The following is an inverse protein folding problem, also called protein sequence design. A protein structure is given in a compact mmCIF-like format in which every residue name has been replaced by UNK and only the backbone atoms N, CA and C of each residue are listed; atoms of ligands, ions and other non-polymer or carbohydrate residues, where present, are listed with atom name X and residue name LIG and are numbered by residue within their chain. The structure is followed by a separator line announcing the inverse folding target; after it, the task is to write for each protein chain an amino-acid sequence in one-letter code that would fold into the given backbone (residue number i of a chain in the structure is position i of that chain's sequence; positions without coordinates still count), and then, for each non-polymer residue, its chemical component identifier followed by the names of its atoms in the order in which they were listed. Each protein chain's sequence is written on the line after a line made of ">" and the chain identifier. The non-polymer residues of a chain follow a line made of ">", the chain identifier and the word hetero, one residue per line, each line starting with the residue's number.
data_IF_392197081965
#
_entry.id   IF_392197081965
#
_cell.length_a   1.000
_cell.length_b   1.000
_cell.length_c   1.000
_cell.angle_alpha   90.00
_cell.angle_beta   90.00
_cell.angle_gamma   90.00
#
_symmetry.space_group_name_H-M   'P 1'
#
loop_
_entity.id
_entity.type
_entity.pdbx_description
1 polymer ?
#
# COMPACT_ATOMS: atom_id res chain seq x y z
N UNK A 1 8.11 26.68 -16.87
CA UNK A 1 8.64 25.65 -16.44
C UNK A 1 7.81 25.54 -15.05
N UNK A 2 6.79 24.63 -15.17
CA UNK A 2 6.09 23.81 -13.96
C UNK A 2 7.34 22.96 -13.15
N UNK A 3 7.65 23.05 -12.45
CA UNK A 3 8.61 22.75 -11.61
C UNK A 3 7.84 21.60 -10.95
N UNK A 4 8.40 20.30 -11.41
CA UNK A 4 8.10 18.89 -10.94
C UNK A 4 7.99 19.26 -9.42
N UNK A 5 6.84 18.27 -8.53
CA UNK A 5 7.12 18.12 -7.06
C UNK A 5 8.31 17.42 -6.68
N UNK A 6 9.07 17.35 -6.10
CA UNK A 6 10.27 16.72 -5.70
C UNK A 6 9.16 15.30 -4.90
N UNK A 7 9.60 13.97 -5.11
CA UNK A 7 9.21 12.87 -4.48
C UNK A 7 8.90 13.27 -2.80
N UNK A 8 9.48 13.94 -2.46
CA UNK A 8 9.55 14.46 -0.96
C UNK A 8 8.44 15.07 -0.40
N UNK A 9 8.13 16.38 -1.00
CA UNK A 9 6.90 17.01 -1.13
C UNK A 9 5.44 16.11 -1.58
N UNK A 10 5.77 15.43 -2.34
CA UNK A 10 4.43 14.18 -2.55
C UNK A 10 4.31 13.28 -1.39
N UNK A 11 5.34 13.33 -1.13
CA UNK A 11 4.87 12.21 0.10
C UNK A 11 4.64 12.92 1.33
N UNK A 12 5.09 13.91 1.64
CA UNK A 12 4.45 14.87 2.99
C UNK A 12 3.33 15.11 2.59
N UNK A 13 2.75 15.82 1.16
CA UNK A 13 0.86 16.08 0.98
C UNK A 13 0.20 14.86 1.42
N UNK A 14 0.86 13.29 1.19
CA UNK A 14 0.01 12.30 1.34
C UNK A 14 0.21 11.85 2.68
N UNK A 15 1.00 12.42 4.06
CA UNK A 15 1.24 12.04 5.10
C UNK A 15 0.39 12.89 5.67
N UNK A 16 0.19 14.35 5.39
CA UNK A 16 -0.95 15.25 5.28
C UNK A 16 -2.29 15.03 5.31
N UNK A 17 -2.87 14.37 4.03
CA UNK A 17 -3.88 13.81 4.18
C UNK A 17 -4.22 13.16 4.55
N UNK A 18 -3.19 11.68 4.86
CA UNK A 18 -3.71 10.94 5.73
C UNK A 18 -3.53 11.39 7.35
N UNK A 19 -3.13 12.07 7.73
CA UNK A 19 -3.38 13.28 9.08
C UNK A 19 -4.97 13.48 9.24
N UNK A 20 -4.54 14.36 8.00
CA UNK A 20 -6.52 14.76 8.66
C UNK A 20 -7.48 13.59 8.58
N UNK A 21 -7.29 12.41 7.68
CA UNK A 21 -8.31 11.27 7.62
C UNK A 21 -8.10 10.67 9.05
N UNK A 22 -7.17 10.36 9.64
CA UNK A 22 -6.51 9.73 10.96
C UNK A 22 -7.21 10.66 12.02
N UNK A 23 -7.26 11.85 11.76
CA UNK A 23 -8.01 12.84 12.61
C UNK A 23 -9.60 12.56 13.16
N UNK A 24 -10.29 11.82 11.77
CA UNK A 24 -11.43 11.92 12.08
C UNK A 24 -12.17 10.07 12.30
N UNK A 25 -11.31 9.38 12.11
CA UNK A 25 -11.28 7.93 12.78
C UNK A 25 -11.66 8.26 14.30
N UNK A 26 -12.92 7.53 14.30
CA UNK A 26 -13.25 7.17 15.85
C UNK A 26 -12.40 6.19 16.63
N UNK A 27 -11.76 5.45 16.01
CA UNK A 27 -10.91 4.23 16.47
C UNK A 27 -9.77 3.92 15.62
N UNK A 28 -8.75 3.20 16.08
CA UNK A 28 -7.56 2.83 15.40
C UNK A 28 -7.77 2.27 14.15
N UNK A 29 -7.96 3.21 12.60
CA UNK A 29 -8.37 2.41 11.73
C UNK A 29 -7.39 2.86 10.77
N UNK A 30 -7.51 2.24 9.68
CA UNK A 30 -6.90 2.54 8.13
C UNK A 30 -5.88 3.43 7.68
N UNK A 31 -6.12 4.56 8.24
CA UNK A 31 -5.42 5.46 7.91
C UNK A 31 -4.81 5.75 9.26
N UNK A 32 -4.93 5.52 10.70
CA UNK A 32 -3.82 5.45 11.60
C UNK A 32 -3.06 4.87 11.53
N UNK A 33 -3.00 3.50 10.99
CA UNK A 33 -1.99 2.24 10.83
C UNK A 33 -0.94 2.85 9.71
N UNK A 34 -1.50 3.95 9.05
CA UNK A 34 -0.43 4.02 7.71
C UNK A 34 0.35 4.94 8.22
N UNK A 35 -0.24 6.03 8.87
CA UNK A 35 0.36 7.24 9.39
C UNK A 35 1.66 6.48 10.47
N UNK A 36 0.82 5.61 11.37
CA UNK A 36 2.14 5.11 12.13
C UNK A 36 2.82 4.40 11.66
N UNK A 37 2.82 3.30 11.11
CA UNK A 37 3.98 2.51 10.12
C UNK A 37 4.09 2.48 9.23
N UNK A 38 3.68 3.30 8.32
CA UNK A 38 3.89 3.57 6.76
C UNK A 38 5.35 4.26 6.41
N UNK A 39 5.74 3.98 5.35
CA UNK A 39 6.56 3.99 4.76
C UNK A 39 6.75 4.92 2.66
N UNK A 40 7.71 5.33 2.60
CA UNK A 40 7.76 6.12 1.67
C UNK A 40 8.23 4.80 0.09
N UNK A 41 7.38 4.56 -0.81
CA UNK A 41 7.97 4.10 -1.99
C UNK A 41 8.05 4.73 -2.88
N UNK A 42 9.52 4.54 -3.67
CA UNK A 42 9.46 5.36 -5.25
C UNK A 42 8.95 4.39 -5.91
N UNK A 43 8.43 4.71 -7.40
CA UNK A 43 8.25 3.86 -8.51
C UNK A 43 9.53 3.11 -8.72
N UNK A 44 9.61 2.27 -9.88
CA UNK A 44 10.43 1.66 -10.49
C UNK A 44 10.37 2.07 -11.70
N UNK A 45 11.81 2.85 -12.37
CA UNK A 45 11.98 3.44 -13.59
C UNK A 45 11.78 2.30 -14.76
N UNK A 46 12.37 1.03 -13.90
CA UNK A 46 12.65 0.03 -15.09
C UNK A 46 11.05 -1.18 -15.38
N UNK A 47 10.98 -1.00 -16.51
CA UNK A 47 9.87 -1.83 -17.23
C UNK A 47 9.95 -2.79 -16.63
N UNK A 48 8.92 -3.41 -16.19
CA UNK A 48 8.83 -4.94 -15.53
C UNK A 48 7.82 -6.14 -16.92
N UNK A 49 8.94 -6.55 -17.54
CA UNK A 49 8.62 -6.89 -18.46
C UNK A 49 7.54 -8.15 -18.56
N UNK A 50 7.18 -8.90 -16.91
CA UNK A 50 6.15 -10.03 -16.92
C UNK A 50 5.27 -9.04 -16.66
N UNK A 51 4.78 -8.01 -16.00
CA UNK A 51 3.67 -7.06 -15.85
C UNK A 51 2.91 -7.25 -17.00
N UNK A 52 1.37 -7.96 -16.74
CA UNK A 52 0.37 -7.76 -16.94
C UNK A 52 -0.57 -6.89 -16.44
N UNK A 53 -1.00 -5.13 -17.19
CA UNK A 53 -1.41 -4.49 -16.70
C UNK A 53 -2.78 -4.76 -16.53
N UNK A 54 -3.50 -5.42 -14.91
CA UNK A 54 -5.06 -4.96 -14.81
C UNK A 54 -6.08 -4.40 -15.35
N UNK A 55 -6.99 -4.36 -14.77
CA UNK A 55 -8.03 -3.23 -14.70
C UNK A 55 -8.20 -2.07 -14.18
N UNK A 56 -7.96 -0.93 -14.83
CA UNK A 56 -8.57 0.59 -13.75
C UNK A 56 -8.97 0.59 -12.87
N UNK A 57 -9.26 0.64 -11.47
CA UNK A 57 -9.71 0.81 -10.27
C UNK A 57 -9.66 -0.19 -10.06
N UNK A 58 -9.44 -0.94 -10.14
CA UNK A 58 -9.22 -2.89 -9.54
C UNK A 58 -8.22 -2.94 -8.70
N UNK A 59 -6.83 -1.98 -8.20
CA UNK A 59 -5.80 -2.25 -7.69
C UNK A 59 -5.32 -3.01 -7.06
N UNK A 60 -6.52 -3.35 -5.92
CA UNK A 60 -6.36 -4.58 -4.60
C UNK A 60 -6.45 -5.78 -5.52
N UNK A 61 -7.18 -5.82 -6.32
CA UNK A 61 -7.05 -7.46 -7.02
C UNK A 61 -5.71 -7.53 -8.06
N UNK A 62 -5.69 -6.62 -8.77
CA UNK A 62 -4.13 -6.22 -9.91
C UNK A 62 -3.35 -6.78 -9.03
N UNK A 63 -2.99 -6.41 -7.84
CA UNK A 63 -1.44 -6.44 -6.83
C UNK A 63 -1.46 -7.91 -6.09
N UNK A 64 -2.83 -8.31 -5.57
CA UNK A 64 -3.16 -9.29 -5.02
C UNK A 64 -2.81 -10.78 -6.19
N UNK A 65 -3.17 -10.31 -7.31
CA UNK A 65 -3.27 -11.27 -8.30
C UNK A 65 -1.53 -11.81 -8.28
N UNK A 66 -0.92 -10.93 -8.67
CA UNK A 66 0.83 -11.21 -8.82
C UNK A 66 1.20 -11.29 -7.37
N UNK A 67 1.06 -10.76 -6.25
CA UNK A 67 1.99 -11.20 -4.82
C UNK A 67 1.17 -12.37 -4.04
N UNK A 68 0.20 -12.99 -4.79
CA UNK A 68 -0.38 -14.32 -3.77
C UNK A 68 1.22 -15.26 -4.39
N UNK A 69 1.07 -15.14 -5.78
CA UNK A 69 1.93 -16.23 -6.42
C UNK A 69 3.30 -15.94 -7.04
N UNK A 70 3.79 -14.73 -6.38
CA UNK A 70 5.57 -14.50 -6.77
C UNK A 70 5.75 -14.82 -5.59
N UNK A 71 7.34 -15.09 -5.14
CA UNK A 71 8.25 -14.90 -4.41
C UNK A 71 9.27 -13.62 -4.19
N UNK A 72 8.93 -12.85 -5.42
CA UNK A 72 10.33 -11.92 -5.34
C UNK A 72 9.47 -10.34 -5.57
N UNK A 73 8.54 -10.28 -4.95
CA UNK A 73 7.23 -9.10 -4.91
C UNK A 73 6.58 -9.13 -3.75
N UNK A 74 6.64 -8.30 -2.86
CA UNK A 74 5.65 -7.80 -1.56
C UNK A 74 4.85 -7.17 -2.04
N UNK A 75 3.17 -7.38 -1.01
CA UNK A 75 1.80 -6.57 -1.41
C UNK A 75 2.04 -5.29 -0.25
N UNK A 76 1.45 -3.97 -0.80
CA UNK A 76 1.73 -3.36 -0.38
C UNK A 76 0.32 -2.28 -0.73
N UNK A 77 -0.22 -1.87 0.74
CA UNK A 77 -1.36 -1.15 0.54
C UNK A 77 -1.37 0.18 1.32
N UNK A 78 -2.16 1.31 0.84
CA UNK A 78 -1.86 2.80 1.39
C UNK A 78 -2.19 3.65 0.49
N UNK A 79 -1.51 4.84 0.44
CA UNK A 79 -1.91 5.78 -0.36
C UNK A 79 -0.83 6.42 -1.60
N UNK A 80 -1.27 6.74 -2.54
CA UNK A 80 -1.04 7.32 -3.47
C UNK A 80 -1.43 8.73 -4.07
N UNK A 81 -0.16 9.44 -4.48
CA UNK A 81 -0.49 10.68 -5.69
C UNK A 81 0.32 10.33 -6.82
N UNK A 82 0.02 11.43 -7.85
CA UNK A 82 0.23 11.54 -9.15
C UNK A 82 -0.17 13.20 -9.61
N UNK A 83 0.64 13.70 -10.51
CA UNK A 83 0.09 14.91 -11.25
C UNK A 83 -0.93 14.60 -11.91
N UNK A 84 -1.52 14.00 -12.15
CA UNK A 84 -2.74 13.92 -12.52
C UNK A 84 -3.97 13.70 -11.62
N UNK A 85 -3.42 13.32 -10.14
CA UNK A 85 -4.80 13.27 -9.10
C UNK A 85 -4.65 14.60 -8.48
N UNK A 86 -6.40 15.15 -8.16
CA UNK A 86 -6.20 16.48 -7.23
C UNK A 86 -6.28 15.98 -5.64
N UNK A 87 -5.69 14.84 -5.08
CA UNK A 87 -5.68 14.26 -4.16
C UNK A 87 -5.10 13.30 -4.09
N UNK A 88 -4.11 12.61 -2.78
CA UNK A 88 -4.02 11.09 -2.79
C UNK A 88 -5.33 10.39 -2.19
N UNK A 89 -4.96 8.96 -2.78
CA UNK A 89 -6.26 8.11 -3.02
C UNK A 89 -5.21 6.45 -2.47
N UNK A 90 -6.42 6.04 -1.95
CA UNK A 90 -5.92 4.51 -1.59
C UNK A 90 -6.01 3.84 -2.34
N UNK A 91 -4.93 3.15 -2.56
CA UNK A 91 -4.28 2.18 -2.98
C UNK A 91 -3.61 0.46 -3.06
N UNK A 92 -2.93 -0.19 -4.00
CA UNK A 92 -2.55 -1.09 -3.82
C UNK A 92 -1.26 -1.14 -5.07
N UNK A 93 0.00 -1.82 -4.51
CA UNK A 93 0.72 -1.86 -5.21
C UNK A 93 1.65 -2.83 -4.85
N UNK A 94 2.71 -3.58 -5.89
CA UNK A 94 3.78 -4.20 -5.33
C UNK A 94 4.86 -4.05 -5.24
N UNK A 95 5.72 -4.35 -4.13
CA UNK A 95 7.55 -3.80 -3.96
C UNK A 95 8.39 -5.09 -4.82
N UNK A 96 9.16 -4.23 -5.24
CA UNK A 96 10.46 -5.53 -5.59
C UNK A 96 11.21 -5.83 -4.29
N UNK A 97 12.49 -6.45 -4.38
CA UNK A 97 12.96 -6.56 -3.25
C UNK A 97 13.98 -5.71 -3.22
N UNK A 98 14.01 -4.34 -4.37
CA UNK A 98 15.03 -3.40 -3.95
C UNK A 98 14.06 -2.28 -3.09
N UNK A 99 12.62 -2.54 -2.70
CA UNK A 99 12.08 -1.34 -2.04
C UNK A 99 10.92 -0.45 -3.29
N UNK A 100 11.28 -0.86 -4.68
CA UNK A 100 10.55 0.10 -5.20
C UNK A 100 9.29 -0.36 -5.85
N UNK A 101 8.64 0.04 -6.02
CA UNK A 101 6.74 -0.03 -6.79
C UNK A 101 6.56 -0.15 -7.76
N UNK A 102 6.16 -1.33 -7.96
CA UNK A 102 5.49 -2.08 -9.59
C UNK A 102 4.14 -1.46 -9.41
N UNK A 103 3.20 -0.87 -10.34
CA UNK A 103 2.13 -0.35 -10.41
C UNK A 103 1.29 -1.39 -11.33
N UNK A 104 0.38 -2.50 -10.90
CA UNK A 104 -0.29 -3.35 -11.67
C UNK A 104 -1.45 -2.80 -12.62
N UNK A 105 -1.68 -1.33 -12.08
CA UNK A 105 -2.89 -0.42 -12.58
C UNK A 105 -2.50 0.62 -13.15
N UNK A 106 -1.53 1.77 -12.82
CA UNK A 106 -1.30 2.67 -13.46
C UNK A 106 -0.05 3.06 -14.37
N UNK A 107 -0.39 3.41 -15.68
CA UNK A 107 0.60 3.77 -16.18
C UNK A 107 1.30 5.05 -16.00
N UNK A 108 2.79 4.94 -16.48
CA UNK A 108 3.85 5.92 -16.34
C UNK A 108 3.75 7.09 -14.82
N UNK A 109 4.21 5.81 -14.05
CA UNK A 109 4.19 6.10 -12.59
C UNK A 109 5.09 7.05 -12.05
N UNK A 110 6.06 7.58 -12.61
CA UNK A 110 7.54 7.74 -12.49
C UNK A 110 7.35 8.95 -12.00
N UNK A 111 6.14 9.68 -11.94
CA UNK A 111 6.22 10.73 -11.18
C UNK A 111 5.47 11.00 -9.92
N UNK A 112 4.96 9.28 -9.21
CA UNK A 112 4.29 9.23 -8.47
C UNK A 112 4.74 8.82 -6.88
N UNK A 113 3.51 9.06 -5.87
CA UNK A 113 5.04 9.02 -4.73
C UNK A 113 3.60 7.86 -4.08
N UNK A 114 3.95 7.06 -3.42
CA UNK A 114 3.57 5.91 -2.50
C UNK A 114 3.52 5.92 -1.03
N UNK A 115 2.71 6.11 -0.10
CA UNK A 115 3.24 5.87 1.33
C UNK A 115 2.30 4.86 1.49
N UNK A 116 2.76 3.63 2.44
CA UNK A 116 2.00 2.59 2.64
C UNK A 116 2.71 1.43 3.40
N UNK A 117 2.28 0.53 3.95
CA UNK A 117 2.86 -0.34 4.64
C UNK A 117 2.50 -2.16 3.25
N UNK A 118 3.97 -2.84 3.57
CA UNK A 118 4.33 -3.71 2.60
C UNK A 118 4.38 -5.00 3.59
N UNK A 119 3.29 -5.85 2.81
CA UNK A 119 3.19 -7.47 3.72
C UNK A 119 3.88 -8.70 2.86
N UNK A 120 3.61 -9.58 3.48
CA UNK A 120 4.66 -10.96 3.55
C UNK A 120 3.58 -11.72 2.57
N UNK A 121 3.70 -12.21 1.66
CA UNK A 121 3.02 -13.09 0.78
C UNK A 121 2.05 -14.12 1.51
N UNK A 122 2.80 -15.10 2.68
CA UNK A 122 1.84 -15.42 3.67
C UNK A 122 1.22 -15.06 4.59
N UNK A 123 1.61 -13.82 4.86
CA UNK A 123 0.43 -12.81 5.73
C UNK A 123 -0.93 -12.43 4.69
N UNK A 124 -0.68 -12.35 3.47
CA UNK A 124 -1.48 -12.53 2.04
C UNK A 124 -2.34 -13.08 1.98
N UNK A 125 -1.64 -14.42 1.86
CA UNK A 125 -2.69 -15.71 1.64
C UNK A 125 -3.16 -15.86 2.85
N UNK A 126 -2.84 -15.85 3.72
CA UNK A 126 -3.76 -16.17 4.98
C UNK A 126 -4.83 -15.51 5.40
N UNK A 127 -4.68 -13.75 4.80
CA UNK A 127 -5.97 -12.81 5.40
C UNK A 127 -6.96 -12.89 3.90
N UNK A 128 -6.11 -13.49 2.92
CA UNK A 128 -8.00 -14.04 1.76
C UNK A 128 -8.28 -15.09 2.06
N UNK A 129 -7.37 -16.03 2.69
CA UNK A 129 -8.23 -17.51 3.56
C UNK A 129 -9.22 -16.89 4.50
N UNK A 130 -9.20 -15.82 5.22
CA UNK A 130 -9.86 -15.47 6.41
C UNK A 130 -10.99 -14.91 6.06
N UNK A 131 -11.01 -14.19 4.96
CA UNK A 131 -12.00 -12.95 4.55
C UNK A 131 -12.79 -13.68 3.36
N UNK A 132 -13.13 -14.90 3.10
CA UNK A 132 -12.90 -15.24 1.71
C UNK A 132 -12.90 -14.93 0.05
N UNK A 133 -11.51 -15.01 0.07
CA UNK A 133 -10.96 -14.15 -0.79
C UNK A 133 -10.85 -12.48 -1.56
N UNK A 134 -11.11 -11.81 -0.32
CA UNK A 134 -11.26 -10.68 -0.56
C UNK A 134 -10.09 -9.87 -0.43
N UNK A 135 -9.44 -9.28 -1.43
CA UNK A 135 -8.32 -8.18 -1.74
C UNK A 135 -8.91 -6.89 -0.54
N UNK A 136 -7.48 -6.73 -0.28
CA UNK A 136 -7.60 -5.48 0.13
C UNK A 136 -7.82 -5.60 2.38
N UNK A 137 -6.76 -5.75 2.69
CA UNK A 137 -6.11 -5.59 4.24
C UNK A 137 -6.08 -4.65 5.32
N UNK A 138 -5.80 -3.20 4.59
CA UNK A 138 -5.68 -2.21 5.60
C UNK A 138 -7.31 -1.63 5.15
N UNK A 139 -7.65 -1.57 3.84
CA UNK A 139 -8.94 -1.03 3.54
C UNK A 139 -10.31 -1.53 4.35
N UNK A 140 -10.14 -3.14 4.64
CA UNK A 140 -10.71 -3.89 5.08
C UNK A 140 -10.41 -4.07 6.33
N UNK A 141 -9.75 -3.45 6.92
CA UNK A 141 -9.78 -3.37 8.54
C UNK A 141 -10.72 -4.15 9.52
N UNK A 142 -12.08 -3.89 9.15
CA UNK A 142 -13.09 -4.45 9.82
C UNK A 142 -13.22 -6.21 9.49
N UNK A 143 -12.95 -6.47 8.94
CA UNK A 143 -12.70 -8.10 8.73
C UNK A 143 -11.71 -8.62 9.62
N UNK A 144 -10.54 -8.04 10.00
CA UNK A 144 -9.74 -8.68 10.97
C UNK A 144 -10.49 -8.10 11.91
N UNK A 145 -11.30 -6.78 12.59
CA UNK A 145 -11.52 -7.14 13.91
C UNK A 145 -12.80 -8.09 14.37
N UNK A 146 -13.26 -8.94 13.03
CA UNK A 146 -13.67 -9.89 13.57
C UNK A 146 -13.81 -11.11 14.60
N UNK A 147 -12.34 -11.24 14.25
CA UNK A 147 -11.21 -12.40 15.21
C UNK A 147 -10.72 -11.46 16.12
N UNK A 148 -10.49 -10.07 16.37
CA UNK A 148 -9.51 -9.71 17.45
C UNK A 148 -10.80 -8.75 17.69
N UNK A 149 -10.82 -8.36 19.09
CA UNK A 149 -11.84 -7.36 19.86
C UNK A 149 -10.11 -5.97 20.18
N UNK A 150 -9.19 -6.33 20.74
CA UNK A 150 -8.41 -5.42 21.11
C UNK A 150 -7.95 -4.73 20.30
N UNK A 151 -7.57 -3.35 20.24
CA UNK A 151 -6.45 -2.54 19.61
C UNK A 151 -5.43 -2.75 19.37
N UNK A 152 -4.54 -3.18 20.66
CA UNK A 152 -3.45 -3.97 20.32
C UNK A 152 -3.13 -4.78 19.56
N UNK A 153 -4.22 -6.02 19.68
CA UNK A 153 -4.06 -6.72 18.89
C UNK A 153 -4.13 -6.75 17.37
N UNK A 154 -5.13 -5.91 16.98
CA UNK A 154 -5.18 -5.52 15.31
C UNK A 154 -4.22 -4.82 15.21
N UNK A 155 -3.33 -4.33 15.38
CA UNK A 155 -1.76 -3.31 15.10
C UNK A 155 -1.02 -4.31 15.58
N UNK A 156 -0.99 -5.24 16.38
CA UNK A 156 0.59 -6.27 16.62
C UNK A 156 0.16 -7.16 14.88
N UNK A 157 -1.08 -7.91 14.91
CA UNK A 157 -1.15 -8.33 13.84
C UNK A 157 -0.54 -7.62 12.43
N UNK A 158 -0.92 -6.80 12.16
CA UNK A 158 -0.69 -5.76 10.96
C UNK A 158 0.79 -5.96 10.83
N UNK A 159 2.00 -5.59 12.21
CA UNK A 159 3.48 -5.58 11.99
C UNK A 159 3.70 -6.30 12.15
N UNK A 160 3.52 -8.10 12.55
CA UNK A 160 3.75 -9.24 12.31
C UNK A 160 3.65 -9.62 10.92
N UNK A 161 2.54 -9.29 10.55
CA UNK A 161 2.35 -9.16 8.77
C UNK A 161 3.27 -8.68 7.99
N UNK A 162 3.83 -7.50 9.10
CA UNK A 162 4.39 -6.30 7.55
C UNK A 162 6.27 -7.08 7.40
N UNK A 163 6.26 -6.64 6.59
CA UNK A 163 7.54 -7.01 5.46
C UNK A 163 8.57 -6.28 6.30
N UNK A 164 9.73 -6.97 6.54
CA UNK A 164 11.24 -5.80 7.34
C UNK A 164 11.81 -5.50 6.23
N UNK A 165 11.28 -4.27 5.56
CA UNK A 165 12.80 -3.59 5.09
C UNK A 165 13.65 -3.29 5.02
N UNK A 166 15.00 -3.33 4.80
CA UNK A 166 15.91 -2.43 5.32
C UNK A 166 15.84 -1.33 4.21
N UNK A 167 16.00 -0.35 5.28
CA UNK A 167 15.66 1.03 4.66
C UNK A 167 17.01 1.28 3.90
N UNK A 168 16.74 1.63 2.79
CA UNK A 168 17.68 2.43 1.80
C UNK A 168 16.71 3.67 1.42
N UNK A 169 17.25 4.87 1.98
CA UNK A 169 16.95 6.25 1.84
C UNK A 169 16.96 6.83 0.93
#
# INVERSE_FOLDING_TARGET
>A
MTDGMLFTDLVEEIKDFVGLLSSTEQAFGPSTVVLKHGRAFKPSVDRTPWLKRGKPRDCFNNATAYAAVRDDVLYAEGYAVGPELVMPVQHAWLVDLNGRVIDPTWIDVDNHAYFGIAFDRRFLVEQLAENGGQAGILVNLHLIRRFLRDRHDIEQVILDGSATMSASF
#
